data_IF_958938532830
#
_entry.id   IF_958938532830
#
_cell.length_a   1.000
_cell.length_b   1.000
_cell.length_c   1.000
_cell.angle_alpha   90.00
_cell.angle_beta   90.00
_cell.angle_gamma   90.00
#
_symmetry.space_group_name_H-M   'P 1'
#
loop_
_entity.id
_entity.type
_entity.pdbx_description
1 polymer ?
#
# COMPACT_ATOMS: atom_id res chain seq x y z
N UNK A 1 -7.86 22.96 13.37
CA UNK A 1 -7.13 21.75 13.53
C UNK A 1 -6.28 21.45 11.99
N UNK A 2 -5.07 21.41 12.25
CA UNK A 2 -4.32 20.61 11.06
C UNK A 2 -4.42 19.15 11.22
N UNK A 3 -5.06 18.63 10.27
CA UNK A 3 -5.20 16.87 9.53
C UNK A 3 -3.07 16.83 9.65
N UNK A 4 -3.54 15.28 9.98
CA UNK A 4 -2.15 14.21 10.20
C UNK A 4 -2.26 13.58 9.05
N UNK A 5 -1.18 13.75 7.92
CA UNK A 5 -1.29 12.58 6.51
C UNK A 5 -0.52 12.26 6.61
N UNK A 6 -0.68 10.80 5.49
CA UNK A 6 -0.12 9.48 5.75
C UNK A 6 -0.37 9.15 3.84
N UNK A 7 0.82 8.59 3.11
CA UNK A 7 1.16 8.09 2.04
C UNK A 7 0.74 6.36 2.70
N UNK A 8 -0.50 6.09 1.90
CA UNK A 8 -0.21 4.58 1.91
C UNK A 8 -0.02 3.52 1.05
N UNK A 9 0.44 4.05 0.31
CA UNK A 9 1.36 3.27 -1.32
C UNK A 9 2.71 3.68 -1.26
N UNK A 10 3.64 3.21 -0.80
CA UNK A 10 5.15 3.29 -1.39
C UNK A 10 6.00 1.84 -1.58
N UNK A 11 7.35 2.21 -2.11
CA UNK A 11 7.84 0.84 -2.47
C UNK A 11 9.63 1.62 -2.38
N UNK A 12 10.35 0.45 -1.98
CA UNK A 12 11.49 1.16 -1.22
C UNK A 12 12.54 0.36 -2.13
N UNK A 13 13.95 0.43 -2.53
CA UNK A 13 14.72 -0.03 -3.01
C UNK A 13 15.15 -1.20 -2.74
N UNK A 14 15.14 -1.81 -1.16
CA UNK A 14 15.51 -2.67 -0.49
C UNK A 14 14.37 -3.75 -0.92
N UNK A 15 13.53 -3.92 -1.35
CA UNK A 15 12.90 -5.05 -1.83
C UNK A 15 11.67 -5.31 -3.38
N UNK A 16 11.82 -3.76 -3.87
CA UNK A 16 11.03 -3.42 -4.96
C UNK A 16 11.72 -3.00 -6.09
N UNK A 17 11.81 -3.88 -7.09
CA UNK A 17 13.23 -3.76 -8.17
C UNK A 17 13.15 -2.68 -9.14
N UNK A 18 11.68 -1.97 -8.82
CA UNK A 18 11.60 -0.84 -9.50
C UNK A 18 11.70 -0.10 -9.01
N UNK A 19 11.44 0.24 -7.50
CA UNK A 19 12.09 1.61 -6.43
C UNK A 19 13.57 2.19 -6.47
N UNK A 20 13.20 3.36 -7.05
CA UNK A 20 14.91 4.29 -6.95
C UNK A 20 15.10 4.85 -5.17
N UNK A 21 14.49 4.78 -4.72
CA UNK A 21 14.20 5.60 -3.14
C UNK A 21 14.46 4.14 -2.53
N UNK A 22 15.89 4.28 -1.50
CA UNK A 22 15.53 4.00 -0.49
C UNK A 22 14.61 4.14 1.08
N UNK A 23 14.05 3.25 1.89
CA UNK A 23 13.10 3.36 2.88
C UNK A 23 13.64 4.94 3.69
N UNK A 24 14.74 5.18 3.78
CA UNK A 24 15.50 6.42 5.05
C UNK A 24 15.51 7.88 3.75
N UNK A 25 15.16 7.61 2.07
CA UNK A 25 14.85 8.50 1.01
C UNK A 25 13.33 8.85 1.74
N UNK A 26 12.57 7.92 1.35
CA UNK A 26 11.13 8.32 1.79
C UNK A 26 10.79 8.99 3.01
N UNK A 27 11.48 7.84 4.30
CA UNK A 27 11.16 9.34 4.97
C UNK A 27 11.58 10.26 5.55
N UNK A 28 12.60 10.79 5.01
CA UNK A 28 12.80 12.50 4.81
C UNK A 28 12.04 13.05 3.39
N UNK A 29 11.52 12.27 2.45
CA UNK A 29 10.56 13.28 1.91
C UNK A 29 9.62 13.37 2.09
N UNK A 30 8.87 12.49 2.60
CA UNK A 30 7.32 12.87 3.65
C UNK A 30 7.58 13.29 4.67
N UNK A 31 8.22 13.33 5.32
CA UNK A 31 8.88 14.68 6.44
C UNK A 31 8.33 15.46 6.20
N UNK A 32 9.49 16.19 4.98
CA UNK A 32 9.55 17.44 4.50
C UNK A 32 8.22 17.60 3.62
N UNK A 33 7.40 16.76 3.04
CA UNK A 33 6.24 17.22 2.27
C UNK A 33 5.49 17.39 3.81
N UNK A 34 5.49 17.59 4.98
CA UNK A 34 4.50 17.59 5.89
C UNK A 34 3.76 16.50 6.34
N UNK A 35 4.12 15.39 6.03
CA UNK A 35 3.42 13.90 6.26
C UNK A 35 3.85 13.67 7.33
N UNK A 36 2.46 13.11 8.31
CA UNK A 36 2.98 12.18 9.57
C UNK A 36 3.24 10.95 9.80
N UNK A 37 3.08 10.38 8.93
CA UNK A 37 3.30 9.22 8.49
C UNK A 37 3.18 8.47 7.08
N UNK A 38 3.61 7.05 6.70
CA UNK A 38 3.65 6.57 5.54
C UNK A 38 3.72 4.95 6.19
N UNK A 39 2.77 4.47 4.86
CA UNK A 39 2.71 3.11 5.03
C UNK A 39 3.85 2.09 3.72
N UNK A 40 5.10 1.50 4.38
CA UNK A 40 5.97 0.63 3.63
C UNK A 40 4.92 -0.93 2.85
N UNK A 41 5.27 -0.67 1.29
CA UNK A 41 4.12 -1.59 0.90
C UNK A 41 5.29 -1.96 -0.12
N UNK A 42 6.06 -2.55 -0.12
CA UNK A 42 6.83 -2.88 -0.96
C UNK A 42 6.34 -4.20 -2.20
N UNK A 43 6.27 -4.68 -3.42
CA UNK A 43 6.22 -5.27 -4.21
C UNK A 43 7.25 -6.69 -3.50
N UNK A 44 5.98 -7.69 -3.32
CA UNK A 44 5.70 -9.58 -2.57
C UNK A 44 6.29 -10.09 -3.56
N UNK A 45 6.54 -11.35 -3.09
CA UNK A 45 7.17 -12.17 -4.15
C UNK A 45 6.54 -13.01 -5.09
N UNK A 46 5.83 -13.00 -5.61
CA UNK A 46 4.41 -12.73 -6.11
C UNK A 46 4.60 -11.08 -7.44
N UNK A 47 5.29 -10.53 -7.05
CA UNK A 47 5.62 -9.09 -7.88
C UNK A 47 6.84 -8.79 -8.45
N UNK A 48 7.21 -7.60 -8.63
CA UNK A 48 8.19 -7.08 -9.22
C UNK A 48 9.49 -6.86 -8.25
N UNK A 49 9.49 -8.02 -7.19
CA UNK A 49 10.65 -7.83 -6.00
C UNK A 49 11.71 -8.14 -6.39
N UNK A 50 12.71 -7.59 -5.76
CA UNK A 50 13.87 -7.73 -6.14
C UNK A 50 14.69 -8.86 -4.94
N UNK A 51 14.01 -9.53 -4.36
CA UNK A 51 14.40 -10.36 -3.54
C UNK A 51 14.63 -11.94 -4.19
N UNK A 52 15.74 -12.48 -3.89
CA UNK A 52 16.66 -13.68 -4.82
C UNK A 52 15.02 -14.92 -4.71
N UNK A 53 14.47 -15.48 -5.72
CA UNK A 53 13.40 -16.40 -5.73
C UNK A 53 13.83 -17.76 -5.14
N UNK A 54 15.10 -18.17 -4.96
CA UNK A 54 15.94 -19.34 -5.09
C UNK A 54 16.31 -19.26 -3.51
N UNK A 55 16.00 -18.56 -2.07
CA UNK A 55 16.86 -18.14 -0.99
C UNK A 55 15.28 -18.96 -0.28
N UNK A 56 15.60 -19.70 0.67
CA UNK A 56 15.21 -20.24 1.77
C UNK A 56 13.48 -18.92 2.14
N UNK A 57 11.81 -19.60 2.52
CA UNK A 57 11.74 -18.73 2.82
C UNK A 57 11.77 -17.69 4.01
N UNK A 58 12.52 -17.91 5.46
CA UNK A 58 12.80 -16.94 6.23
C UNK A 58 13.75 -15.61 5.86
N UNK A 59 14.55 -16.42 4.82
CA UNK A 59 15.83 -15.49 4.58
C UNK A 59 14.72 -14.21 3.56
N UNK A 60 13.99 -14.69 2.70
CA UNK A 60 13.22 -14.33 1.31
C UNK A 60 12.76 -13.29 2.79
N UNK A 61 12.08 -13.43 3.70
CA UNK A 61 10.98 -12.35 4.31
C UNK A 61 11.79 -11.73 5.37
N UNK A 62 12.77 -11.94 5.96
CA UNK A 62 14.18 -11.02 6.52
C UNK A 62 14.54 -10.24 5.48
N UNK A 63 15.16 -10.61 3.93
CA UNK A 63 15.08 -9.48 3.30
C UNK A 63 14.36 -8.56 2.74
N UNK A 64 13.20 -8.95 2.43
CA UNK A 64 11.56 -8.31 2.02
C UNK A 64 11.41 -7.19 3.02
N UNK A 65 11.66 -7.53 4.64
CA UNK A 65 11.30 -6.95 5.49
C UNK A 65 12.12 -5.72 5.91
N UNK A 66 13.09 -5.16 5.22
CA UNK A 66 14.34 -4.62 5.16
C UNK A 66 13.61 -3.00 5.21
N UNK A 67 13.28 -3.09 4.05
CA UNK A 67 12.47 -1.66 3.81
C UNK A 67 12.20 -1.19 4.41
N UNK A 68 10.75 -1.73 5.38
CA UNK A 68 10.53 -1.22 6.40
C UNK A 68 11.22 -0.95 7.74
N UNK A 69 11.53 -2.19 8.09
CA UNK A 69 12.87 -1.98 9.51
C UNK A 69 13.81 -0.84 9.00
N UNK A 70 14.41 -0.25 8.30
CA UNK A 70 15.08 0.78 7.73
C UNK A 70 14.05 2.35 8.22
N UNK A 71 12.83 1.84 7.61
CA UNK A 71 11.84 3.24 6.97
C UNK A 71 11.76 3.54 8.60
N UNK A 72 11.27 2.61 9.25
CA UNK A 72 10.61 2.47 11.14
C UNK A 72 11.87 3.27 11.83
N UNK A 73 13.25 2.73 11.65
CA UNK A 73 14.26 3.43 12.26
C UNK A 73 14.48 4.92 12.27
N UNK A 74 14.54 5.29 11.05
CA UNK A 74 14.83 6.59 10.84
C UNK A 74 13.13 7.62 10.65
N UNK A 75 12.12 7.03 10.84
CA UNK A 75 10.81 7.45 11.00
C UNK A 75 10.99 7.96 12.68
N UNK A 76 11.20 6.70 13.61
CA UNK A 76 11.40 7.07 15.09
C UNK A 76 12.15 7.84 14.84
N UNK A 77 13.60 8.26 14.43
CA UNK A 77 14.49 9.45 14.42
C UNK A 77 13.81 10.96 14.01
N UNK A 78 12.77 10.69 13.25
CA UNK A 78 12.32 12.12 12.21
C UNK A 78 11.32 12.57 13.37
N UNK A 79 10.22 11.72 13.94
CA UNK A 79 8.90 11.48 14.46
C UNK A 79 8.22 11.67 13.07
N UNK A 80 8.14 10.66 12.26
CA UNK A 80 7.02 10.21 11.28
C UNK A 80 7.22 8.29 11.44
N UNK A 81 5.58 8.41 11.86
CA UNK A 81 4.87 7.07 11.76
C UNK A 81 5.23 6.47 10.37
N UNK A 82 6.09 5.26 10.52
CA UNK A 82 5.69 4.04 9.83
C UNK A 82 5.02 2.43 10.07
N UNK A 83 4.23 2.29 8.90
CA UNK A 83 3.28 1.36 8.87
C UNK A 83 3.50 0.46 8.08
N UNK A 84 3.78 -1.47 8.73
CA UNK A 84 4.30 -2.76 7.61
C UNK A 84 3.07 -2.40 6.95
N UNK A 85 2.83 -2.81 5.35
CA UNK A 85 2.45 -3.75 4.97
C UNK A 85 3.02 -3.78 3.45
N UNK A 86 2.15 -4.52 2.43
CA UNK A 86 3.43 -5.28 1.28
C UNK A 86 1.97 -4.92 0.02
N UNK A 87 2.41 -4.95 -0.93
CA UNK A 87 2.15 -5.21 -2.48
C UNK A 87 1.78 -6.73 -3.05
N UNK A 88 0.58 -7.50 -2.90
CA UNK A 88 0.92 -8.84 -3.76
C UNK A 88 0.13 -8.98 -5.37
N UNK A 89 0.88 -9.50 -5.71
CA UNK A 89 0.57 -9.20 -7.69
C UNK A 89 0.17 -10.63 -7.95
N UNK A 90 -0.66 -10.40 -8.31
CA UNK A 90 -1.47 -11.38 -9.42
C UNK A 90 -1.77 -11.42 -11.07
N UNK A 91 -1.20 -10.95 -11.53
CA UNK A 91 -0.77 -11.32 -13.15
C UNK A 91 -1.35 -10.07 -13.21
N UNK A 92 -0.90 -9.21 -12.70
CA UNK A 92 -0.62 -7.88 -12.58
C UNK A 92 -2.47 -6.61 -12.01
N UNK A 93 -3.12 -7.89 -11.47
CA UNK A 93 -4.13 -7.56 -10.38
C UNK A 93 -3.20 -7.50 -8.96
N UNK A 94 -3.16 -5.78 -8.18
CA UNK A 94 -2.25 -6.16 -7.41
C UNK A 94 -3.59 -5.77 -6.09
N UNK A 95 -3.17 -6.42 -4.81
CA UNK A 95 -3.38 -5.74 -3.71
C UNK A 95 -2.49 -5.46 -2.83
N UNK A 96 -2.95 -4.45 -1.66
CA UNK A 96 -2.26 -4.02 -0.13
C UNK A 96 -2.88 -4.76 0.42
N UNK A 97 -1.75 -4.80 1.50
CA UNK A 97 -2.15 -5.79 2.57
C UNK A 97 -1.39 -4.61 4.12
N UNK A 98 -2.45 -4.76 4.88
CA UNK A 98 -2.10 -3.71 5.96
C UNK A 98 -2.23 -4.91 6.95
N UNK A 99 -2.20 -4.26 8.57
CA UNK A 99 -2.07 -4.87 9.84
C UNK A 99 -1.83 -6.09 9.96
N UNK A 100 -1.10 -6.61 9.17
CA UNK A 100 -0.03 -7.60 9.49
C UNK A 100 1.22 -7.28 9.67
N UNK A 101 2.05 -8.41 10.47
CA UNK A 101 3.51 -7.99 10.96
C UNK A 101 4.59 -9.43 10.29
N UNK A 102 5.98 -9.17 10.38
CA UNK A 102 7.03 -9.87 9.62
C UNK A 102 6.68 -11.14 10.50
N UNK A 103 6.42 -11.67 11.53
CA UNK A 103 5.94 -12.89 12.44
C UNK A 103 4.82 -13.48 11.61
N UNK A 104 4.14 -12.51 11.44
CA UNK A 104 3.03 -13.14 10.57
C UNK A 104 3.37 -14.03 9.13
N UNK A 105 4.49 -13.31 8.61
CA UNK A 105 4.95 -13.35 7.01
C UNK A 105 5.58 -14.66 7.25
N UNK A 106 6.66 -15.01 8.61
CA UNK A 106 7.56 -16.17 8.92
C UNK A 106 6.77 -17.28 9.03
N UNK A 107 5.18 -17.50 9.84
CA UNK A 107 4.07 -18.45 9.94
C UNK A 107 3.93 -18.97 8.75
N UNK A 108 3.86 -18.09 7.70
CA UNK A 108 2.56 -18.69 6.57
C UNK A 108 3.69 -18.72 5.09
N UNK A 109 4.32 -20.12 4.96
CA UNK A 109 5.25 -20.03 4.12
C UNK A 109 4.76 -20.08 2.80
N UNK A 110 5.45 -19.81 1.72
CA UNK A 110 4.71 -19.72 -0.04
C UNK A 110 3.11 -19.04 0.35
N UNK A 111 2.86 -18.11 1.41
CA UNK A 111 2.14 -17.06 0.69
C UNK A 111 1.92 -16.45 -0.16
N UNK A 112 3.18 -16.45 -1.49
CA UNK A 112 2.62 -15.40 -2.53
C UNK A 112 2.61 -16.99 -3.62
N UNK A 113 1.75 -18.10 -3.25
CA UNK A 113 1.35 -18.88 -4.34
C UNK A 113 -0.26 -18.93 -3.82
N UNK A 114 -0.61 -18.33 -3.13
CA UNK A 114 -2.28 -18.54 -2.63
C UNK A 114 -3.14 -17.76 -3.50
N UNK A 115 -4.37 -18.23 -3.74
CA UNK A 115 -5.65 -17.45 -5.14
C UNK A 115 -5.62 -15.89 -4.58
N UNK A 116 -6.27 -15.09 -4.84
CA UNK A 116 -6.83 -13.63 -4.33
C UNK A 116 -7.73 -14.29 -3.20
N UNK A 117 -8.82 -15.24 -3.53
CA UNK A 117 -9.51 -15.35 -2.10
C UNK A 117 -8.86 -16.13 -1.29
N UNK A 118 -8.01 -17.06 -1.13
CA UNK A 118 -7.22 -17.71 -0.46
C UNK A 118 -6.40 -16.31 0.37
N UNK A 119 -5.77 -15.71 -0.57
CA UNK A 119 -5.32 -14.38 0.05
C UNK A 119 -6.07 -13.81 1.15
N UNK A 120 -7.19 -13.03 0.81
CA UNK A 120 -7.97 -12.35 1.30
C UNK A 120 -8.63 -13.08 2.80
N UNK A 121 -9.11 -14.57 2.70
CA UNK A 121 -9.66 -15.17 3.60
C UNK A 121 -8.22 -14.86 4.75
N UNK A 122 -7.17 -15.57 4.69
CA UNK A 122 -6.15 -15.46 5.40
C UNK A 122 -5.44 -14.92 6.32
N UNK A 123 -5.50 -13.32 5.58
CA UNK A 123 -5.38 -12.03 6.01
C UNK A 123 -6.32 -11.58 7.02
N UNK A 124 -7.66 -11.94 6.10
CA UNK A 124 -8.81 -11.22 7.22
C UNK A 124 -9.20 -12.23 8.59
N UNK A 125 -8.51 -13.31 8.74
CA UNK A 125 -9.16 -14.06 9.85
C UNK A 125 -8.05 -13.77 10.41
N UNK A 126 -6.83 -13.29 9.93
CA UNK A 126 -5.72 -12.88 11.11
C UNK A 126 -5.70 -11.35 11.40
N UNK A 127 -6.59 -10.67 11.09
CA UNK A 127 -6.88 -9.26 11.26
C UNK A 127 -6.38 -8.40 10.58
N UNK A 128 -5.93 -8.66 9.64
CA UNK A 128 -5.25 -7.75 8.33
C UNK A 128 -6.37 -7.20 7.57
N UNK A 129 -6.01 -6.19 6.55
CA UNK A 129 -6.68 -5.91 5.95
C UNK A 129 -6.42 -5.64 4.28
N UNK A 130 -7.29 -5.76 3.85
CA UNK A 130 -6.84 -6.04 1.83
C UNK A 130 -7.09 -4.59 1.35
N UNK A 131 -6.71 -4.01 0.26
CA UNK A 131 -7.05 -2.77 -0.40
C UNK A 131 -6.40 -3.58 -1.81
N UNK A 132 -7.93 -2.99 -2.65
CA UNK A 132 -7.74 -3.40 -4.29
C UNK A 132 -6.39 -2.52 -4.84
N UNK A 133 -5.68 -2.39 -5.28
CA UNK A 133 -4.44 -1.46 -5.52
C UNK A 133 -5.12 -0.94 -6.87
N UNK A 134 -4.96 0.21 -7.23
CA UNK A 134 -5.06 1.10 -8.84
C UNK A 134 -5.88 -0.26 -9.88
N UNK A 135 -6.92 -0.54 -9.36
CA UNK A 135 -8.15 -2.21 -10.37
C UNK A 135 -8.30 -1.34 -11.12
N UNK A 136 -8.03 -0.36 -11.92
CA UNK A 136 -8.71 0.49 -13.12
C UNK A 136 -7.45 0.86 -13.62
N UNK A 137 -6.17 0.87 -13.23
CA UNK A 137 -4.46 1.16 -14.27
C UNK A 137 -4.54 0.53 -15.69
N UNK A 138 -4.53 1.14 -16.47
CA UNK A 138 -4.06 0.79 -17.71
C UNK A 138 -2.88 0.81 -18.20
N UNK A 139 -2.40 -0.13 -18.80
CA UNK A 139 -0.56 -0.29 -18.56
C UNK A 139 -0.61 -1.42 -20.20
N UNK A 140 0.69 -1.59 -20.59
CA UNK A 140 1.00 -2.54 -21.14
C UNK A 140 0.99 -3.72 -21.01
N UNK A 141 1.51 -3.55 -20.08
CA UNK A 141 1.71 -4.81 -19.33
C UNK A 141 0.57 -5.68 -18.62
N UNK A 142 -0.75 -4.83 -18.25
CA UNK A 142 -2.28 -5.22 -18.12
C UNK A 142 -2.80 -5.88 -19.28
N UNK A 143 -3.17 -6.82 -19.13
CA UNK A 143 -4.14 -7.64 -19.97
C UNK A 143 -5.33 -7.17 -20.74
N UNK A 144 -6.10 -7.35 -19.22
CA UNK A 144 -7.43 -7.55 -18.70
C UNK A 144 -7.10 -6.56 -17.26
N UNK A 145 -8.72 -6.06 -16.81
CA UNK A 145 -9.23 -5.25 -15.75
C UNK A 145 -9.75 -6.49 -15.06
N UNK A 146 -9.55 -7.00 -13.98
CA UNK A 146 -9.82 -8.08 -13.49
C UNK A 146 -10.46 -7.66 -11.67
N UNK A 147 -11.59 -8.11 -11.13
CA UNK A 147 -12.29 -7.13 -10.05
C UNK A 147 -12.42 -8.04 -9.10
N UNK A 148 -12.21 -7.66 -7.70
CA UNK A 148 -12.20 -8.91 -6.74
C UNK A 148 -13.43 -8.37 -5.64
N UNK A 149 -14.59 -7.80 -5.66
CA UNK A 149 -15.51 -6.91 -4.73
C UNK A 149 -15.58 -7.70 -3.80
N UNK A 150 -15.06 -9.01 -3.63
CA UNK A 150 -15.83 -9.83 -2.32
C UNK A 150 -14.31 -10.69 -1.59
N UNK A 151 -13.36 -9.71 -2.46
CA UNK A 151 -12.17 -10.77 -1.79
C UNK A 151 -11.53 -9.32 -1.04
N UNK A 152 -11.82 -8.35 -0.91
CA UNK A 152 -11.58 -6.97 -0.27
C UNK A 152 -11.59 -6.43 0.45
N UNK A 153 -11.35 -5.34 1.45
CA UNK A 153 -12.26 -4.60 2.53
C UNK A 153 -12.07 -3.31 2.14
N UNK A 154 -11.26 -2.63 1.25
CA UNK A 154 -11.29 -1.40 0.53
C UNK A 154 -10.86 -1.30 -1.11
N UNK A 155 -10.51 -0.14 -1.96
CA UNK A 155 -10.03 -0.09 -2.53
C UNK A 155 -9.34 1.35 -2.81
N UNK A 156 -8.34 1.16 -3.93
CA UNK A 156 -7.37 2.49 -3.66
C UNK A 156 -8.01 3.00 -5.21
N UNK A 157 -9.24 3.97 -4.14
CA UNK A 157 -9.72 4.93 -5.60
C UNK A 157 -8.85 6.12 -5.75
N UNK A 158 -7.56 6.49 -5.48
CA UNK A 158 -6.87 7.32 -6.11
C UNK A 158 -5.38 6.83 -6.01
N UNK A 159 -5.42 6.68 -7.50
CA UNK A 159 -3.06 6.45 -7.16
C UNK A 159 -2.85 7.36 -8.41
N UNK A 160 -1.91 8.08 -7.57
CA UNK A 160 -1.57 9.29 -9.13
C UNK A 160 -0.50 8.28 -9.79
N UNK A 161 0.34 7.76 -9.64
CA UNK A 161 0.50 6.95 -10.49
C UNK A 161 -0.01 6.18 -11.81
N UNK A 162 -1.82 6.08 -11.35
CA UNK A 162 -2.28 6.07 -12.72
C UNK A 162 -2.28 7.22 -13.89
N UNK A 163 -1.96 6.88 -15.05
CA UNK A 163 -1.29 7.73 -16.49
C UNK A 163 -2.88 8.36 -16.95
N UNK A 164 -4.25 8.03 -15.76
CA UNK A 164 -5.75 8.12 -16.61
C UNK A 164 -6.60 8.80 -14.80
N UNK A 165 -7.14 10.04 -15.24
CA UNK A 165 -7.91 10.02 -14.56
C UNK A 165 -9.34 9.22 -14.48
N UNK A 166 -9.30 9.06 -15.50
CA UNK A 166 -10.71 7.64 -15.83
C UNK A 166 -10.34 6.42 -14.84
N UNK A 167 -9.25 6.15 -14.65
CA UNK A 167 -8.74 4.90 -14.06
C UNK A 167 -9.53 4.92 -12.29
N UNK A 168 -9.02 6.39 -11.83
CA UNK A 168 -9.35 6.84 -10.11
C UNK A 168 -10.90 7.21 -10.67
N UNK A 169 -11.49 7.56 -11.48
CA UNK A 169 -12.92 7.76 -11.56
C UNK A 169 -13.80 6.29 -11.48
N UNK A 170 -13.45 5.61 -11.93
CA UNK A 170 -13.64 3.79 -12.42
C UNK A 170 -13.76 3.22 -10.73
N UNK A 171 -12.30 3.48 -10.60
CA UNK A 171 -11.84 2.80 -8.81
C UNK A 171 -12.95 3.31 -7.39
N UNK A 172 -13.21 4.63 -7.52
CA UNK A 172 -14.38 5.29 -7.08
C UNK A 172 -15.74 4.94 -7.25
N UNK A 173 -16.34 4.58 -8.28
CA UNK A 173 -17.35 4.38 -8.30
C UNK A 173 -17.74 2.30 -8.18
N UNK A 174 -16.64 1.67 -8.81
CA UNK A 174 -16.70 0.42 -8.26
C UNK A 174 -16.82 0.49 -6.43
N UNK A 175 -15.95 1.13 -5.69
CA UNK A 175 -15.52 1.24 -4.51
C UNK A 175 -17.41 1.42 -3.78
N UNK A 176 -17.77 2.39 -4.42
CA UNK A 176 -19.44 2.87 -4.06
C UNK A 176 -20.16 2.03 -4.62
N UNK A 177 -20.08 1.27 -5.76
CA UNK A 177 -21.11 0.20 -6.14
C UNK A 177 -21.10 -1.06 -5.18
N UNK A 178 -20.26 -1.29 -4.63
CA UNK A 178 -19.47 -2.08 -3.66
C UNK A 178 -19.76 -2.14 -2.15
N UNK A 179 -20.15 -0.39 -1.74
CA UNK A 179 -19.93 -0.26 -0.62
C UNK A 179 -18.61 -0.30 0.37
N UNK A 180 -17.65 -0.06 -0.15
CA UNK A 180 -16.40 -0.57 0.43
C UNK A 180 -15.92 0.94 0.51
N UNK A 181 -15.52 1.35 1.58
CA UNK A 181 -14.68 2.82 1.44
C UNK A 181 -13.13 2.47 0.58
N UNK A 182 -12.44 3.55 0.49
CA UNK A 182 -11.65 4.42 -0.73
C UNK A 182 -10.63 4.53 -0.02
N UNK A 183 -9.06 3.93 -0.39
CA UNK A 183 -7.65 5.04 0.04
C UNK A 183 -6.86 5.58 -1.19
N UNK A 184 -6.26 6.53 -0.62
CA UNK A 184 -5.25 7.21 -2.08
C UNK A 184 -4.14 6.81 -1.50
N UNK A 185 -3.15 6.73 -2.73
CA UNK A 185 -1.62 6.48 -2.60
C UNK A 185 -0.89 7.31 -3.73
N UNK A 186 0.22 7.39 -3.33
CA UNK A 186 1.21 8.13 -4.42
C UNK A 186 1.94 6.30 -5.41
N UNK A 187 1.70 5.30 -5.19
CA UNK A 187 2.52 3.99 -5.63
C UNK A 187 3.62 5.20 -5.77
N UNK A 188 4.68 5.31 -4.58
CA UNK A 188 5.98 6.11 -4.83
C UNK A 188 7.05 5.02 -4.81
N UNK A 189 7.83 4.95 -5.81
CA UNK A 189 9.02 4.24 -6.03
C UNK A 189 9.97 5.25 -6.14
N UNK A 190 10.04 6.52 -5.94
CA UNK A 190 11.14 7.79 -5.42
C UNK A 190 10.43 9.11 -5.28
N UNK A 191 11.06 9.96 -6.32
CA UNK A 191 10.49 11.43 -6.17
C UNK A 191 9.56 11.88 -7.18
N UNK A 192 8.13 10.77 -6.83
CA UNK A 192 7.14 11.09 -7.64
C UNK A 192 6.61 12.73 -8.03
N UNK A 193 6.40 13.32 -8.77
CA UNK A 193 5.95 15.09 -9.19
C UNK A 193 4.55 15.18 -8.37
N UNK A 194 3.86 14.44 -7.80
CA UNK A 194 2.60 14.42 -7.29
C UNK A 194 2.28 13.02 -5.66
N UNK A 195 2.16 13.82 -4.76
CA UNK A 195 1.77 13.12 -3.29
C UNK A 195 0.07 12.41 -3.32
N UNK A 196 -0.01 11.78 -2.72
CA UNK A 196 -1.32 11.36 -2.45
C UNK A 196 -1.31 10.62 -0.71
N UNK A 197 -2.62 10.10 -0.62
CA UNK A 197 -2.98 9.98 0.66
C UNK A 197 -3.75 9.78 1.40
N UNK A 198 -4.03 10.08 3.15
CA UNK A 198 -5.38 9.96 3.46
C UNK A 198 -4.73 10.68 4.89
N UNK A 199 -5.83 11.85 5.00
CA UNK A 199 -5.68 12.08 6.02
C UNK A 199 -6.33 12.22 7.37
N UNK A 200 -6.15 12.25 8.84
CA UNK A 200 -6.91 11.79 9.86
C UNK A 200 -6.94 12.88 10.89
N UNK A 201 -7.73 13.20 11.30
CA UNK A 201 -7.97 14.07 12.78
C UNK A 201 -7.30 14.18 13.81
N UNK A 202 -6.17 12.62 14.30
CA UNK A 202 -5.61 12.40 15.31
C UNK A 202 -4.73 11.63 14.61
N UNK A 203 -3.15 11.43 15.17
CA UNK A 203 -2.46 10.52 14.40
C UNK A 203 -2.92 9.08 15.16
N UNK A 204 -3.16 8.04 13.89
CA UNK A 204 -3.40 6.11 14.63
C UNK A 204 -2.23 6.12 14.85
N UNK A 205 -2.53 5.34 16.21
CA UNK A 205 -1.46 4.69 17.51
C UNK A 205 -0.59 3.41 16.97
N UNK A 206 -0.91 2.56 15.81
CA UNK A 206 -0.47 1.63 15.39
C UNK A 206 -1.32 0.85 14.81
N UNK A 207 -1.13 0.23 13.19
CA UNK A 207 -1.67 -0.35 12.33
C UNK A 207 -3.28 -0.51 12.12
N UNK A 208 -3.37 -1.48 13.22
CA UNK A 208 -4.95 -2.04 13.60
C UNK A 208 -5.69 -0.58 13.95
N UNK A 209 -4.82 0.46 14.50
CA UNK A 209 -6.12 1.98 14.62
C UNK A 209 -5.88 2.56 13.71
N UNK A 210 -4.66 2.50 12.18
CA UNK A 210 -4.81 2.78 11.33
C UNK A 210 -6.01 2.22 10.30
N UNK A 211 -6.13 0.76 10.37
CA UNK A 211 -7.06 0.23 9.54
C UNK A 211 -8.50 0.50 10.13
N UNK A 212 -8.65 0.65 11.50
CA UNK A 212 -10.01 1.04 11.98
C UNK A 212 -10.62 2.46 11.76
N UNK A 213 -10.09 3.08 11.29
CA UNK A 213 -9.71 4.37 10.63
C UNK A 213 -10.09 4.84 9.42
N UNK A 214 -9.77 3.91 8.61
CA UNK A 214 -10.40 3.18 7.54
C UNK A 214 -11.91 2.93 7.64
N UNK A 215 -11.64 1.74 8.18
CA UNK A 215 -13.13 1.09 7.92
C UNK A 215 -14.04 1.63 8.77
N UNK A 216 -14.08 2.76 9.20
CA UNK A 216 -15.09 3.40 10.10
C UNK A 216 -15.34 5.13 9.55
N UNK A 217 -14.76 4.93 8.16
CA UNK A 217 -15.02 6.34 7.53
C UNK A 217 -14.61 7.69 8.07
N UNK A 218 -13.01 7.65 9.02
CA UNK A 218 -12.55 8.45 10.06
C UNK A 218 -11.43 9.24 9.27
N UNK A 219 -11.49 9.78 8.18
CA UNK A 219 -10.21 10.32 7.69
C UNK A 219 -11.13 10.72 5.69
N UNK A 220 -10.00 11.63 5.77
CA UNK A 220 -10.14 12.59 4.26
C UNK A 220 -9.18 12.39 2.97
N UNK A 221 -9.33 12.29 1.91
CA UNK A 221 -8.64 11.93 0.88
C UNK A 221 -7.52 12.74 0.46
N UNK A 222 -6.08 12.83 0.44
CA UNK A 222 -5.50 13.53 -0.02
C UNK A 222 -5.82 13.70 -1.84
N UNK A 223 -5.76 14.72 -2.30
CA UNK A 223 -6.24 14.30 -3.98
C UNK A 223 -5.62 15.83 -4.60
N UNK A 224 -4.07 15.50 -5.09
CA UNK A 224 -3.37 16.47 -6.15
C UNK A 224 -4.55 17.12 -7.18
N UNK A 225 -4.59 18.74 -6.93
CA UNK A 225 -5.33 19.53 -8.07
C UNK A 225 -5.15 18.84 -9.36
N UNK A 226 -4.84 18.33 -9.90
CA UNK A 226 -4.43 17.72 -11.23
C UNK A 226 -5.35 16.83 -11.25
N UNK A 227 -5.37 15.28 -10.76
CA UNK A 227 -6.06 14.77 -10.39
C UNK A 227 -8.06 15.01 -10.43
N UNK A 228 -8.83 14.76 -11.54
CA UNK A 228 -10.25 15.38 -11.89
C UNK A 228 -10.61 14.45 -11.63
N UNK A 229 -11.78 14.26 -10.49
CA UNK A 229 -12.79 12.67 -10.59
C UNK A 229 -13.94 13.34 -10.35
N UNK A 230 -14.15 14.79 -10.77
CA UNK A 230 -15.59 15.15 -11.14
C UNK A 230 -16.13 14.75 -12.65
#
# INVERSE_FOLDING_TARGET
>A
MSLFLYETHLHTSQASACAVFSAKEHIRFYKEAGYSGIVVTDHFFNGNSCIPAGLPWEERVNQFCRGYEEAKEEGEKLGLSVFFGWEANYRATEFLIYGLDKEWLMNHPNSDKWSVEEQYKKVHESGGYVVHAHPFRKAAYIEEIRLFPSAVDAVEGINVGNHSNEANRQAIAYAKKHKLPYTAGSDAHGNERYRSGIAFKRKPEDSKDFIELIRTGKYEIIQPKEIIIQ
#
